data_IF_993537673586
#
_entry.id   IF_993537673586
#
_cell.length_a   1.000
_cell.length_b   1.000
_cell.length_c   1.000
_cell.angle_alpha   90.00
_cell.angle_beta   90.00
_cell.angle_gamma   90.00
#
_symmetry.space_group_name_H-M   'P 1'
#
loop_
_entity.id
_entity.type
_entity.pdbx_description
1 polymer ?
#
# COMPACT_ATOMS: atom_id res chain seq x y z
N UNK A 1 38.97 19.61 -6.90
CA UNK A 1 38.42 17.97 -7.38
C UNK A 1 38.84 17.13 -6.16
N UNK A 2 39.90 17.33 -5.71
CA UNK A 2 40.27 16.43 -4.24
C UNK A 2 38.79 16.52 -3.15
N UNK A 3 38.93 17.89 -2.90
CA UNK A 3 38.08 18.28 -1.41
C UNK A 3 36.11 18.03 -1.99
N UNK A 4 35.96 17.95 -3.31
CA UNK A 4 34.45 17.27 -3.91
C UNK A 4 34.53 15.88 -3.29
N UNK A 5 35.41 14.80 -3.93
CA UNK A 5 35.75 13.57 -3.71
C UNK A 5 35.74 13.65 -2.19
N UNK A 6 36.27 14.00 -1.26
CA UNK A 6 36.58 13.76 0.09
C UNK A 6 34.89 14.31 0.97
N UNK A 7 34.49 15.23 0.42
CA UNK A 7 32.76 15.84 0.77
C UNK A 7 31.99 14.38 -0.05
N UNK A 8 32.24 14.25 -0.57
CA UNK A 8 30.82 12.79 -0.98
C UNK A 8 31.10 11.68 -0.80
N UNK A 9 32.47 11.45 -0.06
CA UNK A 9 32.73 10.13 0.86
C UNK A 9 32.44 10.18 1.77
N UNK A 10 32.79 11.58 2.70
CA UNK A 10 32.43 11.80 3.85
C UNK A 10 30.51 11.72 4.21
N UNK A 11 30.28 12.53 2.67
CA UNK A 11 28.21 11.87 2.52
C UNK A 11 27.80 10.83 2.75
N UNK A 12 28.65 9.90 1.81
CA UNK A 12 27.93 8.41 1.90
C UNK A 12 28.35 7.66 3.05
N UNK A 13 29.57 8.26 3.99
CA UNK A 13 29.94 7.03 5.27
C UNK A 13 28.67 7.69 6.04
N UNK A 14 28.16 9.04 5.85
CA UNK A 14 27.39 9.60 6.69
C UNK A 14 25.78 8.82 6.89
N UNK A 15 25.62 8.57 5.23
CA UNK A 15 24.20 8.12 4.64
C UNK A 15 24.69 5.85 5.71
N UNK A 16 25.45 5.40 5.31
CA UNK A 16 25.59 4.26 5.58
C UNK A 16 25.17 4.45 7.51
N UNK A 17 25.94 5.27 8.22
CA UNK A 17 25.40 5.83 9.37
C UNK A 17 24.03 5.58 9.77
N UNK A 18 23.75 6.79 9.05
CA UNK A 18 22.06 7.17 8.78
C UNK A 18 21.18 5.95 8.56
N UNK A 19 21.38 4.64 7.38
CA UNK A 19 20.75 3.97 7.25
C UNK A 19 21.13 2.85 8.56
N UNK A 20 21.76 2.75 9.34
CA UNK A 20 21.38 1.84 10.61
C UNK A 20 20.96 2.91 11.80
N UNK A 21 21.09 4.07 12.02
CA UNK A 21 20.53 4.49 13.36
C UNK A 21 19.11 5.67 12.90
N UNK A 22 18.83 5.57 12.11
CA UNK A 22 17.40 6.17 11.70
C UNK A 22 16.54 5.31 11.27
N UNK A 23 16.73 3.91 11.77
CA UNK A 23 15.61 2.97 11.75
C UNK A 23 15.23 2.66 13.00
N UNK A 24 15.75 3.58 14.15
CA UNK A 24 14.39 3.34 15.89
C UNK A 24 13.61 4.10 15.78
N UNK A 25 12.65 4.23 15.26
CA UNK A 25 11.52 5.12 15.80
C UNK A 25 10.78 4.54 16.56
N UNK A 26 11.19 5.43 17.87
CA UNK A 26 10.69 5.12 19.15
C UNK A 26 9.08 5.71 19.57
N UNK A 27 8.05 4.62 19.30
CA UNK A 27 6.58 4.97 19.89
C UNK A 27 6.26 5.15 21.20
N UNK A 28 7.37 4.25 22.60
CA UNK A 28 7.47 4.52 23.54
C UNK A 28 7.40 6.04 24.09
N UNK A 29 8.58 6.38 23.50
CA UNK A 29 9.20 7.75 24.04
C UNK A 29 8.00 8.09 24.71
N UNK A 30 8.18 8.70 25.88
CA UNK A 30 7.13 9.62 26.99
C UNK A 30 6.84 10.95 26.12
N UNK A 31 7.69 11.50 25.41
CA UNK A 31 7.38 13.08 24.96
C UNK A 31 6.43 12.84 23.98
N UNK A 32 6.89 11.77 22.74
CA UNK A 32 5.49 11.24 21.63
C UNK A 32 4.22 10.63 22.32
N UNK A 33 4.20 10.14 23.51
CA UNK A 33 3.12 9.74 24.06
C UNK A 33 2.40 10.71 24.64
N UNK A 34 2.82 11.75 25.25
CA UNK A 34 2.21 12.95 25.78
C UNK A 34 1.62 13.41 24.89
N UNK A 35 1.91 14.04 23.26
CA UNK A 35 1.55 14.29 22.52
C UNK A 35 0.49 14.13 21.72
N UNK A 36 1.07 12.06 21.81
CA UNK A 36 -0.26 11.29 21.29
C UNK A 36 -1.57 11.28 22.52
N UNK A 37 -1.71 11.51 23.41
CA UNK A 37 -2.53 11.61 24.45
C UNK A 37 -2.82 12.78 24.04
N UNK A 38 -2.78 13.87 23.63
CA UNK A 38 -3.58 15.14 23.59
C UNK A 38 -4.28 15.02 22.26
N UNK A 39 -3.33 14.56 21.38
CA UNK A 39 -4.38 14.24 20.27
C UNK A 39 -5.65 13.36 20.10
N UNK A 40 -4.84 12.20 20.55
CA UNK A 40 -6.18 10.95 21.41
C UNK A 40 -7.69 11.77 21.87
N UNK A 41 -6.91 12.72 23.01
CA UNK A 41 -8.54 13.24 23.70
C UNK A 41 -9.30 14.37 22.78
N UNK A 42 -8.34 14.98 21.55
CA UNK A 42 -9.08 15.57 20.91
C UNK A 42 -10.12 14.88 19.49
N UNK A 43 -8.98 13.74 19.12
CA UNK A 43 -10.42 12.62 18.33
C UNK A 43 -11.36 11.75 19.14
N UNK A 44 -10.87 11.95 20.26
CA UNK A 44 -12.40 11.12 20.91
C UNK A 44 -13.49 12.01 21.20
N UNK A 45 -13.17 13.54 21.00
CA UNK A 45 -14.90 14.56 20.61
C UNK A 45 -14.62 14.07 19.27
N UNK A 46 -14.06 14.45 17.89
CA UNK A 46 -14.66 14.00 17.13
C UNK A 46 -15.23 12.74 16.81
N UNK A 47 -14.38 11.30 17.53
CA UNK A 47 -15.49 10.21 17.10
C UNK A 47 -16.38 10.48 17.54
N UNK A 48 -16.99 11.06 18.85
CA UNK A 48 -18.41 11.15 19.22
C UNK A 48 -19.24 12.03 19.01
N UNK A 49 -18.71 13.06 17.87
CA UNK A 49 -19.46 13.72 16.98
C UNK A 49 -20.20 13.03 15.75
N UNK A 50 -18.98 12.19 15.16
CA UNK A 50 -19.12 10.99 14.18
C UNK A 50 -20.29 10.45 14.56
N UNK A 51 -20.20 9.23 15.61
CA UNK A 51 -20.92 8.55 15.97
C UNK A 51 -22.17 8.58 15.74
N UNK A 52 -22.47 10.17 16.59
CA UNK A 52 -23.98 10.66 16.62
C UNK A 52 -24.54 11.04 15.60
N UNK A 53 -23.98 11.34 14.63
CA UNK A 53 -24.32 11.75 12.92
C UNK A 53 -24.66 10.24 12.36
N UNK A 54 -24.03 9.19 12.99
CA UNK A 54 -23.88 8.11 12.06
C UNK A 54 -25.22 7.61 12.65
N UNK A 55 -25.77 7.57 14.09
CA UNK A 55 -26.49 6.98 14.44
C UNK A 55 -27.79 7.77 14.59
N UNK A 56 -27.69 9.32 14.19
CA UNK A 56 -28.80 10.09 13.73
C UNK A 56 -29.44 9.87 12.14
N UNK A 57 -28.24 9.59 11.29
CA UNK A 57 -28.40 8.46 10.02
C UNK A 57 -28.81 7.75 9.60
N UNK A 58 -29.05 6.73 10.36
CA UNK A 58 -29.57 5.71 10.11
C UNK A 58 -31.32 5.60 11.07
N UNK A 59 -31.12 6.43 12.00
CA UNK A 59 -32.33 6.65 12.52
C UNK A 59 -33.31 7.46 11.35
N UNK A 60 -33.33 7.85 10.45
CA UNK A 60 -33.56 9.09 9.75
C UNK A 60 -33.76 7.86 8.27
N UNK A 61 -33.16 6.88 8.33
CA UNK A 61 -33.46 5.63 7.23
C UNK A 61 -34.62 4.65 7.94
N UNK A 62 -35.05 5.11 8.91
CA UNK A 62 -36.23 3.90 9.48
C UNK A 62 -35.36 2.71 10.08
N UNK A 63 -34.11 2.39 10.25
CA UNK A 63 -33.62 1.60 11.42
C UNK A 63 -34.00 1.32 12.32
N UNK A 64 -34.62 0.47 12.91
CA UNK A 64 -34.91 0.44 14.22
C UNK A 64 -33.96 0.85 15.02
N UNK A 65 -34.15 1.94 16.30
CA UNK A 65 -33.45 2.29 17.31
C UNK A 65 -32.29 1.47 18.04
N UNK A 66 -32.98 0.28 18.27
CA UNK A 66 -32.10 -0.40 19.10
C UNK A 66 -30.86 -0.98 18.18
N UNK A 67 -31.41 -1.73 16.93
CA UNK A 67 -30.63 -2.48 16.15
C UNK A 67 -29.37 -0.87 15.90
N UNK A 68 -29.97 0.28 15.38
CA UNK A 68 -28.85 1.36 15.25
C UNK A 68 -27.81 1.13 16.48
N UNK A 69 -28.13 1.55 17.55
CA UNK A 69 -27.61 1.72 18.30
C UNK A 69 -26.55 0.83 18.94
N UNK A 70 -27.00 -0.44 18.99
CA UNK A 70 -26.03 -1.84 19.09
C UNK A 70 -25.23 -1.69 18.36
N UNK A 71 -25.11 -1.60 16.93
CA UNK A 71 -24.43 -2.01 15.92
C UNK A 71 -23.08 -0.08 15.91
N UNK A 72 -23.55 1.09 16.44
CA UNK A 72 -22.96 1.99 16.53
C UNK A 72 -22.05 1.73 17.67
N UNK A 73 -22.67 1.32 18.91
CA UNK A 73 -21.93 0.84 20.01
C UNK A 73 -20.85 -0.01 19.72
N UNK A 74 -20.83 -0.88 18.69
CA UNK A 74 -20.16 -2.11 18.92
C UNK A 74 -18.56 -1.10 17.56
N UNK A 75 -18.58 -0.53 16.33
CA UNK A 75 -17.86 0.35 16.28
C UNK A 75 -17.44 1.09 17.33
N UNK A 76 -18.07 1.83 17.63
CA UNK A 76 -17.11 3.19 19.13
C UNK A 76 -16.10 2.44 20.07
N UNK A 77 -16.88 1.02 20.37
CA UNK A 77 -15.49 -0.17 20.74
C UNK A 77 -14.33 0.06 20.03
N UNK A 78 -14.40 -0.11 19.13
CA UNK A 78 -13.37 -0.64 18.03
C UNK A 78 -12.20 0.59 17.60
N UNK A 79 -13.08 1.46 17.44
CA UNK A 79 -12.19 2.53 17.07
C UNK A 79 -11.35 3.26 18.48
N UNK A 80 -12.24 3.06 19.90
CA UNK A 80 -11.36 3.43 20.84
C UNK A 80 -10.03 2.43 21.15
N UNK A 81 -10.53 1.09 20.52
CA UNK A 81 -9.29 -0.10 21.09
C UNK A 81 -8.19 0.46 19.89
N UNK A 82 -8.78 -0.05 18.79
CA UNK A 82 -7.90 0.61 17.66
C UNK A 82 -6.88 1.97 17.91
N UNK A 83 -7.49 3.37 18.38
CA UNK A 83 -6.84 4.14 19.12
C UNK A 83 -5.95 4.19 19.89
N UNK A 84 -6.69 3.71 21.12
CA UNK A 84 -5.56 3.11 22.44
C UNK A 84 -4.51 2.27 21.81
N UNK A 85 -4.54 1.44 21.10
CA UNK A 85 -3.54 0.41 20.91
C UNK A 85 -2.22 0.36 19.53
N UNK A 86 -3.19 1.97 19.16
CA UNK A 86 -1.79 2.31 17.79
C UNK A 86 -0.28 2.41 18.08
N UNK A 87 -0.29 2.84 18.99
CA UNK A 87 1.69 3.16 19.37
C UNK A 87 2.28 1.87 19.57
N UNK A 88 1.34 0.63 20.63
CA UNK A 88 2.08 -0.68 20.66
C UNK A 88 1.86 -1.26 19.54
N UNK A 89 0.51 -1.33 18.30
CA UNK A 89 0.96 -1.64 16.79
C UNK A 89 1.93 -1.66 16.19
N UNK A 90 2.18 -0.34 15.99
CA UNK A 90 2.56 0.12 15.63
C UNK A 90 4.33 -0.12 15.38
N UNK A 91 4.57 0.10 17.27
CA UNK A 91 5.60 -0.36 17.74
C UNK A 91 6.44 -1.75 17.62
N UNK A 92 5.74 -2.73 17.32
CA UNK A 92 5.08 -4.04 17.14
C UNK A 92 5.54 -4.28 15.84
N UNK A 93 5.10 -3.94 14.82
CA UNK A 93 5.21 -3.85 13.33
C UNK A 93 6.69 -3.61 12.96
N UNK A 94 6.85 -1.92 13.50
CA UNK A 94 8.56 -1.60 12.90
C UNK A 94 9.20 -2.36 13.61
N UNK A 95 9.17 -2.93 14.90
CA UNK A 95 10.27 -3.51 15.68
C UNK A 95 10.40 -5.25 14.81
N UNK A 96 9.22 -5.66 14.97
CA UNK A 96 9.42 -7.29 13.98
C UNK A 96 10.00 -6.67 12.56
N UNK A 97 9.25 -5.77 11.65
CA UNK A 97 10.14 -5.59 10.42
C UNK A 97 11.57 -5.09 10.58
N UNK A 98 12.03 -4.47 10.90
CA UNK A 98 13.44 -3.61 11.77
C UNK A 98 14.32 -5.48 11.80
N UNK A 99 14.01 -6.31 12.69
CA UNK A 99 14.27 -7.09 13.14
C UNK A 99 14.51 -8.17 11.94
N UNK A 100 13.32 -8.31 11.05
CA UNK A 100 13.50 -8.93 9.57
C UNK A 100 14.75 -8.08 8.91
N UNK A 101 14.76 -6.78 8.75
CA UNK A 101 15.70 -5.94 7.87
C UNK A 101 16.95 -6.21 8.60
N UNK A 102 17.42 -6.67 9.91
CA UNK A 102 18.52 -6.74 10.45
C UNK A 102 18.97 -8.40 9.99
N UNK A 103 18.11 -9.39 9.98
CA UNK A 103 18.27 -10.66 9.70
C UNK A 103 18.74 -10.64 8.03
N UNK A 104 18.18 -9.78 7.61
CA UNK A 104 18.38 -9.66 6.29
C UNK A 104 19.54 -9.08 5.62
N UNK A 105 19.91 -8.09 6.16
CA UNK A 105 21.51 -7.43 6.02
C UNK A 105 22.38 -8.36 7.00
N UNK A 106 22.58 -8.85 7.50
CA UNK A 106 23.44 -10.18 8.29
C UNK A 106 23.01 -11.29 7.10
N UNK A 107 22.65 -11.24 6.32
CA UNK A 107 22.15 -12.49 5.87
C UNK A 107 23.16 -12.22 4.41
N UNK A 108 23.05 -11.38 4.04
CA UNK A 108 23.83 -10.84 2.79
C UNK A 108 25.30 -10.57 3.19
N UNK A 109 25.54 -11.00 4.49
CA UNK A 109 27.32 -11.12 4.94
C UNK A 109 27.60 -9.60 4.81
N UNK A 110 27.13 -7.90 5.57
CA UNK A 110 27.16 -7.00 5.70
C UNK A 110 27.73 -6.33 4.19
N UNK A 111 27.06 -6.82 3.79
CA UNK A 111 27.10 -6.31 2.11
C UNK A 111 27.04 -4.65 1.78
N UNK A 112 26.22 -4.40 2.63
CA UNK A 112 25.53 -2.94 2.72
C UNK A 112 26.90 -2.04 3.52
N UNK A 113 27.29 -2.15 4.43
CA UNK A 113 28.34 -1.49 4.76
C UNK A 113 29.37 -1.88 3.77
N UNK A 114 29.95 -3.10 3.56
CA UNK A 114 31.38 -2.80 2.19
C UNK A 114 30.93 -2.45 1.14
N UNK A 115 29.71 -1.81 0.59
CA UNK A 115 29.11 -1.24 -0.32
C UNK A 115 29.22 -0.04 -0.34
N UNK A 116 29.04 0.51 0.63
CA UNK A 116 29.02 2.01 0.69
C UNK A 116 30.94 2.13 1.74
N UNK A 117 31.41 1.15 2.42
CA UNK A 117 33.00 1.44 2.16
C UNK A 117 33.54 1.10 0.45
N UNK A 118 33.12 0.22 -0.10
CA UNK A 118 33.88 0.24 -1.32
C UNK A 118 33.46 1.60 -2.45
N UNK A 119 32.67 1.96 -2.17
CA UNK A 119 32.29 3.07 -2.67
C UNK A 119 33.10 4.55 -2.36
N UNK A 120 32.79 4.88 -1.23
CA UNK A 120 33.15 5.75 -0.42
C UNK A 120 34.91 5.84 -0.54
N UNK A 121 35.49 4.51 -0.59
CA UNK A 121 37.28 4.48 -0.72
C UNK A 121 37.48 4.51 -2.14
N UNK A 122 36.33 4.46 -3.48
CA UNK A 122 36.96 4.14 -4.75
C UNK A 122 36.68 6.32 -4.83
N UNK A 123 35.76 6.98 -4.69
CA UNK A 123 35.91 8.08 -4.47
C UNK A 123 37.01 9.27 -3.74
N UNK A 124 37.45 8.76 -2.68
CA UNK A 124 38.51 9.20 -2.11
C UNK A 124 39.87 8.64 -3.26
N UNK A 125 40.02 7.56 -3.65
CA UNK A 125 40.84 7.09 -4.62
C UNK A 125 40.75 7.88 -6.05
N UNK A 126 39.72 8.95 -6.60
CA UNK A 126 39.36 9.53 -7.52
C UNK A 126 40.72 9.67 -8.74
N UNK A 127 41.94 9.69 -7.88
CA UNK A 127 43.14 9.86 -9.78
C UNK A 127 42.53 9.19 -10.61
N UNK A 128 42.38 7.84 -10.28
CA UNK A 128 42.33 6.68 -11.24
C UNK A 128 40.64 6.18 -12.14
N UNK A 129 40.07 7.78 -11.95
CA UNK A 129 37.96 7.49 -12.22
C UNK A 129 38.52 7.54 -13.92
N UNK A 130 39.59 8.03 -14.22
CA UNK A 130 39.52 8.69 -15.60
C UNK A 130 39.09 10.03 -16.14
N UNK A 131 39.33 10.30 -17.12
CA UNK A 131 37.84 11.67 -17.89
C UNK A 131 38.55 12.94 -17.30
N UNK A 132 39.52 12.79 -15.67
CA UNK A 132 40.55 14.28 -15.33
C UNK A 132 39.78 14.41 -14.24
N UNK A 133 40.15 15.59 -13.29
CA UNK A 133 39.97 16.38 -12.35
C UNK A 133 38.09 17.10 -12.40
N UNK A 134 37.81 17.22 -13.87
CA UNK A 134 36.03 18.03 -14.14
C UNK A 134 35.38 16.38 -13.96
N UNK A 135 35.53 15.68 -14.58
CA UNK A 135 34.62 14.29 -14.24
C UNK A 135 34.78 13.82 -12.52
N UNK A 136 35.86 13.97 -11.75
CA UNK A 136 35.61 13.85 -10.75
C UNK A 136 34.86 14.71 -10.02
N UNK A 137 34.64 16.13 -10.11
CA UNK A 137 33.95 16.97 -9.58
C UNK A 137 32.43 16.55 -9.74
N UNK A 138 32.47 16.24 -11.52
CA UNK A 138 30.82 15.99 -11.56
C UNK A 138 30.29 14.49 -11.08
N UNK A 139 30.76 13.78 -10.76
CA UNK A 139 30.93 12.57 -10.01
C UNK A 139 30.62 12.68 -8.45
N UNK A 140 31.44 13.60 -8.01
CA UNK A 140 31.49 13.75 -6.86
C UNK A 140 30.42 14.37 -6.24
N UNK A 141 29.28 15.50 -7.69
CA UNK A 141 28.31 16.22 -6.73
C UNK A 141 27.03 15.49 -6.72
N UNK A 142 26.86 14.84 -8.16
CA UNK A 142 25.93 13.79 -7.99
C UNK A 142 25.75 13.12 -7.06
N UNK A 143 26.75 12.18 -6.71
CA UNK A 143 27.02 10.88 -5.74
C UNK A 143 26.95 11.88 -4.41
N UNK A 144 26.88 13.04 -3.71
CA UNK A 144 26.83 13.87 -2.71
C UNK A 144 24.92 14.16 -2.68
N UNK A 145 24.93 14.64 -3.93
CA UNK A 145 23.11 14.67 -4.30
C UNK A 145 22.28 13.46 -4.05
N UNK A 146 22.36 12.42 -4.36
CA UNK A 146 22.43 10.88 -4.80
C UNK A 146 21.82 10.79 -3.17
N UNK A 147 23.29 10.58 -2.09
CA UNK A 147 23.54 9.86 -0.95
C UNK A 147 22.27 10.99 -0.06
N UNK A 148 22.17 13.13 -0.32
CA UNK A 148 21.78 13.64 0.75
C UNK A 148 20.11 13.25 0.06
N UNK A 149 19.65 12.86 -0.55
CA UNK A 149 17.96 12.97 -1.40
C UNK A 149 17.71 11.16 -0.24
N UNK A 150 18.47 10.61 -0.92
CA UNK A 150 18.74 9.11 0.10
C UNK A 150 18.51 9.25 1.94
N UNK A 151 19.34 10.16 1.99
CA UNK A 151 18.92 10.55 3.85
C UNK A 151 18.27 11.09 3.85
N UNK A 152 17.72 12.14 3.47
CA UNK A 152 16.20 12.49 3.57
C UNK A 152 15.52 12.05 3.74
N UNK A 153 15.35 10.78 2.85
CA UNK A 153 14.17 10.06 2.54
C UNK A 153 13.99 9.75 3.73
N UNK A 154 15.50 8.82 4.02
CA UNK A 154 15.00 7.70 5.54
C UNK A 154 14.60 9.18 7.02
N UNK A 155 15.08 10.43 6.94
CA UNK A 155 14.70 11.30 7.92
C UNK A 155 13.00 11.12 7.66
N UNK A 156 12.73 11.48 6.56
CA UNK A 156 11.34 11.97 6.21
C UNK A 156 10.11 10.62 6.73
N UNK A 157 10.95 9.46 6.25
CA UNK A 157 10.21 8.06 6.80
C UNK A 157 9.98 8.04 7.95
N UNK A 158 11.25 8.72 9.31
CA UNK A 158 10.74 8.26 10.24
C UNK A 158 9.67 9.44 10.81
N UNK A 159 10.20 10.61 10.37
CA UNK A 159 8.78 11.65 10.80
C UNK A 159 7.24 11.45 9.99
N UNK A 160 7.27 10.50 9.14
CA UNK A 160 5.82 10.14 8.36
C UNK A 160 5.36 9.35 9.45
N UNK A 161 6.02 8.13 10.04
CA UNK A 161 6.05 7.41 10.62
C UNK A 161 4.78 7.77 12.53
N UNK A 162 5.57 9.00 12.67
CA UNK A 162 5.35 9.69 13.76
C UNK A 162 3.78 10.41 14.04
N UNK A 163 3.91 11.08 12.84
CA UNK A 163 2.81 12.10 12.52
C UNK A 163 1.42 10.55 11.86
N UNK A 164 1.81 10.20 11.22
CA UNK A 164 1.17 9.08 10.79
C UNK A 164 0.29 8.37 11.76
N UNK A 165 1.25 8.19 12.98
CA UNK A 165 0.86 7.23 14.00
C UNK A 165 -0.38 8.52 14.98
N UNK A 166 0.10 9.75 14.57
CA UNK A 166 -0.82 10.53 15.66
C UNK A 166 -2.24 10.85 14.86
N UNK A 167 -2.18 10.76 13.49
CA UNK A 167 -3.03 11.25 12.58
C UNK A 167 -3.91 10.21 12.56
N UNK A 168 -3.84 8.91 12.90
CA UNK A 168 -3.93 7.59 13.10
C UNK A 168 -5.60 7.70 13.99
N UNK A 169 -5.27 7.66 14.82
CA UNK A 169 -6.13 8.49 16.24
C UNK A 169 -7.56 9.04 15.36
N UNK A 170 -7.48 10.19 14.54
CA UNK A 170 -8.25 10.73 13.69
C UNK A 170 -8.58 10.36 12.76
N UNK A 171 -7.86 9.77 12.32
CA UNK A 171 -8.49 8.71 10.78
C UNK A 171 -9.57 7.30 11.48
N UNK A 172 -9.17 6.97 12.37
CA UNK A 172 -10.03 5.91 13.03
C UNK A 172 -11.11 6.23 13.57
N UNK A 173 -11.48 7.80 13.85
CA UNK A 173 -12.53 8.07 13.96
C UNK A 173 -13.45 7.78 12.66
N UNK A 174 -12.75 7.66 11.73
CA UNK A 174 -13.81 6.75 10.82
C UNK A 174 -14.36 5.66 10.59
N UNK A 175 -13.89 4.87 11.32
CA UNK A 175 -14.89 3.84 11.32
C UNK A 175 -15.66 3.38 12.04
N UNK A 176 -16.40 4.51 12.49
CA UNK A 176 -17.90 4.54 12.79
C UNK A 176 -19.06 4.75 12.28
N UNK A 177 -18.63 5.17 10.85
CA UNK A 177 -19.04 5.20 9.31
C UNK A 177 -18.37 4.15 8.57
N UNK A 178 -19.12 3.41 7.95
CA UNK A 178 -19.11 2.88 6.73
C UNK A 178 -18.55 3.37 5.72
N UNK A 179 -19.16 4.25 5.50
CA UNK A 179 -18.49 5.26 4.04
C UNK A 179 -17.10 5.64 4.41
N UNK A 180 -16.64 6.25 5.55
CA UNK A 180 -15.61 6.41 5.75
C UNK A 180 -14.04 5.62 5.72
N UNK A 181 -14.52 3.79 5.83
CA UNK A 181 -13.69 2.63 5.67
C UNK A 181 -12.67 3.16 4.73
N UNK A 182 -12.73 3.82 3.89
CA UNK A 182 -11.95 4.07 2.42
C UNK A 182 -10.69 4.77 2.95
N UNK A 183 -11.22 5.69 4.02
CA UNK A 183 -10.10 7.14 4.31
C UNK A 183 -8.87 5.95 5.08
N UNK A 184 -9.85 5.33 6.14
CA UNK A 184 -8.84 4.02 6.86
C UNK A 184 -7.72 3.32 6.23
N UNK A 185 -8.34 2.55 5.11
CA UNK A 185 -7.66 1.70 4.67
C UNK A 185 -6.55 1.99 3.53
N UNK A 186 -6.76 3.36 3.40
CA UNK A 186 -5.43 4.42 2.49
C UNK A 186 -4.95 4.47 3.85
N UNK A 187 -5.31 4.85 4.50
CA UNK A 187 -4.42 5.47 5.50
C UNK A 187 -3.05 4.32 5.77
N UNK A 188 -4.05 2.82 6.24
CA UNK A 188 -2.94 2.14 6.58
C UNK A 188 -2.42 1.68 5.54
N UNK A 189 -2.68 2.08 4.28
CA UNK A 189 -1.82 1.43 3.14
C UNK A 189 -0.57 2.45 2.99
N UNK A 190 -0.60 3.62 3.28
CA UNK A 190 0.56 4.45 3.46
C UNK A 190 1.14 4.31 4.64
N UNK A 191 0.63 3.89 5.58
CA UNK A 191 1.36 3.28 7.22
C UNK A 191 2.40 2.15 6.87
N UNK A 192 1.92 1.26 6.09
CA UNK A 192 2.51 -0.27 5.86
C UNK A 192 3.56 0.20 4.87
N UNK A 193 3.20 1.18 3.74
CA UNK A 193 4.48 1.90 2.82
C UNK A 193 5.52 2.21 3.09
N UNK A 194 5.14 3.02 4.17
CA UNK A 194 6.51 3.99 5.10
C UNK A 194 7.39 2.80 5.84
N UNK A 195 6.31 1.90 6.63
CA UNK A 195 7.18 0.71 7.25
C UNK A 195 8.02 -0.10 6.34
N UNK A 196 7.50 -0.48 5.03
CA UNK A 196 8.85 -1.39 4.16
C UNK A 196 9.55 -0.20 3.46
N UNK A 197 9.68 0.73 3.37
CA UNK A 197 10.41 1.42 2.81
C UNK A 197 12.60 0.80 3.26
N UNK A 198 12.41 1.02 4.63
CA UNK A 198 13.73 0.55 5.47
C UNK A 198 13.72 -1.06 4.53
N UNK A 199 13.55 -1.95 4.97
CA UNK A 199 13.74 -2.91 4.29
C UNK A 199 13.78 -3.35 3.11
N UNK A 200 12.89 -2.90 1.87
CA UNK A 200 13.26 -2.28 0.75
C UNK A 200 14.76 -1.78 0.18
N UNK A 201 14.78 -0.79 0.84
CA UNK A 201 16.37 -0.04 0.42
C UNK A 201 17.32 -0.83 0.97
N UNK A 202 17.82 -1.44 2.24
CA UNK A 202 18.44 -2.65 2.94
C UNK A 202 18.89 -3.68 1.80
N UNK A 203 17.75 -4.66 1.46
CA UNK A 203 17.19 -5.86 0.13
C UNK A 203 18.11 -4.91 -0.87
N UNK A 204 17.49 -3.79 -1.54
CA UNK A 204 18.83 -3.10 -2.66
C UNK A 204 20.19 -3.20 -2.51
N UNK A 205 20.48 -2.08 -1.36
CA UNK A 205 21.98 -1.91 -1.00
C UNK A 205 22.56 -3.08 -0.62
N UNK A 206 22.42 -4.25 -0.10
CA UNK A 206 22.78 -5.64 0.09
C UNK A 206 22.73 -6.32 -0.85
N UNK A 207 21.44 -6.34 -2.31
CA UNK A 207 21.74 -7.04 -3.16
C UNK A 207 23.34 -6.33 -4.36
N UNK A 208 22.98 -5.27 -4.07
CA UNK A 208 24.28 -4.33 -4.71
C UNK A 208 25.75 -4.23 -4.28
N UNK A 209 25.82 -4.48 -2.59
CA UNK A 209 26.82 -5.04 -2.59
C UNK A 209 27.30 -6.26 -3.18
N UNK A 210 26.42 -7.31 -3.03
CA UNK A 210 27.17 -8.63 -3.63
C UNK A 210 26.87 -8.58 -5.10
N UNK A 211 26.91 -7.84 -6.12
CA UNK A 211 26.90 -7.79 -7.18
C UNK A 211 28.24 -6.59 -7.50
N UNK A 212 28.63 -5.81 -6.81
CA UNK A 212 30.04 -4.89 -7.13
C UNK A 212 30.95 -5.77 -6.34
N UNK A 213 31.01 -7.21 -5.18
CA UNK A 213 32.45 -7.38 -4.48
C UNK A 213 32.42 -8.43 -5.74
N UNK A 214 32.02 -8.80 -6.58
CA UNK A 214 32.74 -9.11 -7.91
C UNK A 214 33.74 -8.63 -8.71
N UNK A 215 35.18 -8.47 -8.80
CA UNK A 215 36.13 -8.08 -9.64
C UNK A 215 35.80 -6.88 -10.94
N UNK A 216 35.16 -5.81 -10.16
CA UNK A 216 34.91 -4.35 -11.37
C UNK A 216 36.50 -3.80 -11.45
N UNK A 217 36.91 -3.93 -13.00
CA UNK A 217 38.13 -4.01 -13.01
C UNK A 217 38.56 -2.30 -13.21
N UNK A 218 38.00 -1.69 -12.94
CA UNK A 218 38.18 0.30 -12.64
C UNK A 218 37.51 0.86 -11.52
N UNK A 219 38.22 1.77 -10.73
CA UNK A 219 37.06 2.57 -9.90
C UNK A 219 36.04 3.49 -10.66
N UNK A 220 35.90 3.64 -11.84
CA UNK A 220 35.02 4.39 -12.63
C UNK A 220 33.64 3.59 -12.51
N UNK A 221 34.01 2.57 -12.81
CA UNK A 221 32.98 1.77 -12.87
C UNK A 221 32.68 1.09 -11.65
N UNK A 222 33.38 1.02 -10.47
CA UNK A 222 32.54 0.88 -8.71
C UNK A 222 32.07 2.33 -8.84
N UNK A 223 32.15 3.86 -9.01
CA UNK A 223 31.66 4.68 -8.82
C UNK A 223 30.24 4.74 -9.53
N UNK A 224 30.55 4.71 -10.74
CA UNK A 224 29.00 4.56 -11.59
C UNK A 224 28.45 3.62 -10.98
N UNK A 225 28.59 2.31 -11.09
CA UNK A 225 27.86 1.44 -10.12
C UNK A 225 27.17 1.92 -9.05
N UNK A 226 27.93 2.20 -8.11
CA UNK A 226 27.71 3.17 -6.52
C UNK A 226 26.66 3.70 -6.81
N UNK A 227 26.47 4.69 -7.28
CA UNK A 227 25.69 5.75 -7.91
C UNK A 227 24.74 5.31 -8.34
N UNK A 228 24.75 4.28 -9.54
CA UNK A 228 23.32 3.66 -9.99
C UNK A 228 22.57 2.93 -8.84
N UNK A 229 23.18 2.68 -7.71
CA UNK A 229 22.55 1.90 -6.75
C UNK A 229 21.94 2.30 -5.92
N UNK A 230 22.30 3.19 -5.68
CA UNK A 230 21.56 4.69 -4.87
C UNK A 230 20.38 5.31 -5.60
N UNK A 231 20.34 5.78 -6.83
CA UNK A 231 19.60 6.32 -7.46
C UNK A 231 18.38 4.62 -7.37
N UNK A 232 18.75 3.56 -8.12
CA UNK A 232 17.94 2.51 -7.79
C UNK A 232 17.11 2.65 -6.43
N UNK A 233 17.65 2.85 -5.27
CA UNK A 233 17.46 2.57 -3.57
C UNK A 233 16.54 4.09 -3.77
N UNK A 234 16.48 4.88 -4.18
CA UNK A 234 15.72 5.84 -4.52
C UNK A 234 14.30 5.49 -4.78
N UNK A 235 14.59 4.95 -6.15
CA UNK A 235 13.45 4.66 -7.38
C UNK A 235 12.74 3.68 -6.35
N UNK A 236 13.62 2.45 -5.80
CA UNK A 236 12.48 1.54 -5.52
C UNK A 236 11.52 2.30 -4.19
N UNK A 237 11.92 3.14 -3.44
CA UNK A 237 11.04 3.43 -2.31
C UNK A 237 9.79 4.35 -3.63
N UNK A 238 10.34 5.20 -3.98
CA UNK A 238 9.18 5.71 -4.53
C UNK A 238 8.29 5.02 -5.46
N UNK A 239 8.50 3.74 -6.04
CA UNK A 239 7.53 2.83 -6.55
C UNK A 239 6.82 2.10 -5.25
N UNK A 240 7.15 1.94 -4.27
CA UNK A 240 6.78 1.50 -2.59
C UNK A 240 5.82 2.43 -2.49
N UNK A 241 5.60 3.76 -2.49
CA UNK A 241 4.57 4.79 -1.95
C UNK A 241 3.63 4.92 -3.36
N UNK A 242 3.52 4.54 -4.58
CA UNK A 242 3.28 4.56 -5.51
C UNK A 242 2.18 3.22 -5.59
N UNK A 243 2.40 2.19 -5.23
CA UNK A 243 1.52 1.05 -5.35
C UNK A 243 1.35 0.50 -4.30
N UNK A 244 1.71 0.46 -2.79
CA UNK A 244 1.18 0.27 -2.06
C UNK A 244 -0.41 0.97 -1.53
N UNK A 245 -0.32 2.21 -1.59
CA UNK A 245 -2.00 2.62 -1.78
C UNK A 245 -2.93 2.28 -2.76
N UNK A 246 -2.80 2.16 -3.72
CA UNK A 246 -3.35 1.40 -4.08
C UNK A 246 -3.97 -0.01 -4.39
N UNK A 247 -3.22 -1.03 -3.80
CA UNK A 247 -3.88 -2.33 -3.66
C UNK A 247 -4.70 -2.43 -2.31
N UNK A 248 -4.93 -1.37 -1.47
CA UNK A 248 -6.08 -1.46 -0.54
C UNK A 248 -7.19 -1.06 -1.04
N UNK A 249 -7.23 -0.03 -2.43
CA UNK A 249 -8.69 0.20 -2.94
C UNK A 249 -8.52 -0.70 -3.58
N UNK A 250 -8.05 -1.33 -4.91
CA UNK A 250 -8.43 -2.84 -5.46
C UNK A 250 -8.77 -4.01 -4.79
N UNK A 251 -8.47 -4.20 -3.90
CA UNK A 251 -8.68 -5.34 -3.13
C UNK A 251 -10.04 -5.00 -2.65
N UNK A 252 -10.35 -4.36 -2.24
CA UNK A 252 -11.85 -3.62 -1.73
C UNK A 252 -13.14 -3.66 -2.69
N UNK A 253 -12.28 -2.90 -3.80
CA UNK A 253 -13.38 -2.93 -5.04
C UNK A 253 -13.55 -4.32 -5.27
N UNK A 254 -12.71 -5.15 -5.70
CA UNK A 254 -12.87 -6.54 -5.98
C UNK A 254 -13.93 -7.06 -4.72
N UNK A 255 -13.32 -7.37 -4.25
CA UNK A 255 -14.55 -7.72 -2.74
C UNK A 255 -15.64 -7.59 -2.94
N UNK A 256 -16.18 -6.25 -3.18
CA UNK A 256 -17.41 -5.69 -2.93
C UNK A 256 -17.89 -5.99 -4.34
N UNK A 257 -17.68 -5.68 -5.53
CA UNK A 257 -18.11 -6.54 -6.57
C UNK A 257 -18.71 -7.82 -6.23
N UNK A 258 -17.58 -8.91 -5.84
CA UNK A 258 -18.27 -10.37 -5.41
C UNK A 258 -19.19 -10.47 -4.34
N UNK A 259 -19.15 -9.34 -3.65
CA UNK A 259 -20.16 -9.65 -2.88
C UNK A 259 -21.75 -8.80 -3.46
N UNK A 260 -21.76 -7.58 -4.07
CA UNK A 260 -22.51 -7.46 -4.83
C UNK A 260 -22.84 -8.56 -5.79
N UNK A 261 -22.27 -9.08 -6.77
CA UNK A 261 -22.63 -10.33 -7.60
C UNK A 261 -23.38 -11.77 -6.82
N UNK A 262 -22.76 -11.76 -5.86
CA UNK A 262 -23.31 -12.98 -4.91
C UNK A 262 -24.92 -12.50 -4.26
N UNK A 263 -24.71 -11.25 -3.75
CA UNK A 263 -26.38 -10.53 -3.56
C UNK A 263 -27.07 -10.67 -4.41
N UNK A 264 -26.77 -10.02 -5.50
CA UNK A 264 -27.79 -10.15 -6.93
C UNK A 264 -28.14 -11.48 -7.88
N UNK A 265 -27.57 -12.47 -7.41
CA UNK A 265 -27.53 -13.86 -7.66
C UNK A 265 -28.50 -14.20 -6.32
N UNK A 266 -27.97 -14.09 -5.06
CA UNK A 266 -29.34 -14.47 -3.97
C UNK A 266 -30.28 -14.17 -4.45
N UNK A 267 -30.50 -12.42 -4.58
CA UNK A 267 -31.71 -11.50 -4.55
C UNK A 267 -32.48 -12.07 -5.95
N UNK A 268 -32.02 -12.42 -7.03
CA UNK A 268 -32.51 -12.88 -8.09
C UNK A 268 -33.55 -14.40 -7.72
N UNK A 269 -32.40 -15.12 -7.00
CA UNK A 269 -32.90 -16.59 -6.61
C UNK A 269 -34.11 -16.27 -5.29
N UNK A 270 -34.12 -15.43 -4.38
CA UNK A 270 -35.19 -14.96 -3.89
C UNK A 270 -36.42 -14.36 -4.18
N UNK A 271 -35.87 -13.72 -5.43
CA UNK A 271 -37.48 -13.32 -5.80
C UNK A 271 -37.75 -14.16 -7.02
N UNK A 272 -37.49 -15.09 -7.16
CA UNK A 272 -37.96 -16.32 -7.71
C UNK A 272 -39.08 -16.82 -7.33
N UNK A 273 -40.41 -15.84 -6.81
CA UNK A 273 -40.87 -16.58 -5.62
C UNK A 273 -41.95 -18.17 -5.76
N UNK A 274 -41.70 -18.76 -4.88
CA UNK A 274 -42.44 -20.08 -4.98
C UNK A 274 -43.35 -20.04 -6.21
N UNK A 275 -44.12 -18.94 -6.36
CA UNK A 275 -45.12 -18.52 -6.95
C UNK A 275 -44.04 -18.60 -8.22
N UNK A 276 -43.34 -18.37 -8.86
CA UNK A 276 -42.76 -17.93 -9.93
C UNK A 276 -42.15 -19.68 -10.78
N UNK A 277 -41.78 -20.23 -9.80
CA UNK A 277 -41.45 -21.91 -10.17
C UNK A 277 -42.93 -22.39 -10.25
N UNK A 278 -43.77 -22.79 -9.64
CA UNK A 278 -44.97 -23.09 -9.74
C UNK A 278 -45.49 -22.46 -11.29
N UNK A 279 -45.87 -21.34 -11.63
CA UNK A 279 -46.27 -20.84 -13.01
C UNK A 279 -45.28 -21.17 -13.69
N UNK A 280 -43.96 -21.59 -13.78
CA UNK A 280 -43.48 -21.96 -15.24
C UNK A 280 -43.50 -23.70 -14.99
N UNK A 281 -43.32 -24.16 -13.89
CA UNK A 281 -44.09 -25.64 -14.06
C UNK A 281 -45.30 -25.84 -14.86
N UNK A 282 -46.35 -24.98 -14.45
CA UNK A 282 -47.80 -25.24 -14.91
C UNK A 282 -47.73 -24.98 -16.58
N UNK A 283 -46.35 -24.18 -16.80
CA UNK A 283 -46.42 -23.74 -18.16
C UNK A 283 -45.77 -24.84 -19.13
N UNK A 284 -45.22 -25.42 -18.50
CA UNK A 284 -43.93 -26.74 -19.03
C UNK A 284 -44.96 -27.77 -18.76
N UNK A 285 -45.86 -28.50 -17.92
CA UNK A 285 -47.32 -29.35 -18.15
C UNK A 285 -48.48 -28.71 -19.02
N UNK A 286 -48.75 -27.63 -19.61
CA UNK A 286 -49.59 -27.24 -20.64
C UNK A 286 -49.14 -27.56 -21.55
N UNK A 287 -47.80 -27.35 -21.83
CA UNK A 287 -47.55 -27.20 -23.64
C UNK A 287 -47.40 -29.05 -23.67
N UNK A 288 -47.52 -29.92 -22.95
CA UNK A 288 -47.32 -31.39 -23.01
C UNK A 288 -48.84 -31.89 -23.70
N UNK A 289 -49.87 -31.30 -23.29
CA UNK A 289 -51.50 -32.07 -23.46
C UNK A 289 -52.22 -31.01 -24.21
N UNK A 290 -51.48 -30.66 -25.56
CA UNK A 290 -52.32 -30.12 -26.42
C UNK A 290 -51.72 -30.48 -27.98
N UNK A 291 -51.36 -32.03 -27.96
CA UNK A 291 -51.54 -32.98 -28.98
C UNK A 291 -52.51 -33.34 -29.82
N UNK A 292 -53.40 -32.57 -30.72
CA UNK A 292 -54.38 -32.75 -31.63
C UNK A 292 -54.99 -31.56 -32.22
N UNK A 293 -54.46 -31.67 -33.57
CA UNK A 293 -55.21 -31.57 -34.77
C UNK A 293 -55.55 -29.69 -34.61
N UNK A 294 -55.11 -29.05 -36.03
CA UNK A 294 -56.02 -27.83 -36.73
C UNK A 294 -54.85 -26.85 -37.18
N UNK A 295 -55.04 -27.44 -38.10
CA UNK A 295 -53.52 -25.84 -39.14
C UNK A 295 -54.19 -24.66 -38.72
N UNK A 296 -53.39 -23.51 -38.90
CA UNK A 296 -53.57 -22.19 -39.20
C UNK A 296 -51.99 -21.77 -39.32
N UNK A 297 -52.02 -20.83 -40.06
CA UNK A 297 -50.74 -19.86 -40.01
C UNK A 297 -49.53 -19.19 -39.01
N UNK A 298 -48.59 -19.76 -39.07
CA UNK A 298 -47.36 -19.58 -38.30
C UNK A 298 -46.97 -18.36 -38.44
N UNK A 299 -47.17 -17.21 -37.32
CA UNK A 299 -46.73 -15.73 -37.64
C UNK A 299 -44.89 -16.04 -36.85
N UNK A 300 -44.07 -15.05 -37.66
CA UNK A 300 -42.78 -15.42 -37.37
C UNK A 300 -42.82 -14.85 -35.71
N UNK A 301 -42.10 -15.65 -35.32
CA UNK A 301 -41.30 -15.16 -33.89
C UNK A 301 -40.90 -14.06 -33.87
N UNK A 302 -39.97 -13.06 -33.35
CA UNK A 302 -38.79 -12.26 -33.26
C UNK A 302 -37.89 -12.87 -32.76
N UNK A 303 -36.85 -12.71 -33.45
CA UNK A 303 -34.74 -13.43 -33.53
C UNK A 303 -34.86 -12.58 -32.07
N UNK A 304 -34.07 -14.13 -31.07
CA UNK A 304 -33.56 -13.33 -30.14
C UNK A 304 -32.36 -12.85 -30.59
N UNK A 305 -31.77 -11.45 -29.79
CA UNK A 305 -30.65 -10.64 -30.40
C UNK A 305 -29.33 -11.63 -30.67
N UNK A 306 -29.46 -12.49 -29.61
CA UNK A 306 -28.54 -13.45 -29.71
C UNK A 306 -27.91 -14.26 -30.74
N UNK A 307 -28.87 -14.52 -31.69
CA UNK A 307 -28.71 -15.56 -33.17
C UNK A 307 -27.87 -14.77 -34.35
N UNK A 308 -28.88 -13.21 -33.92
CA UNK A 308 -28.79 -12.63 -35.18
C UNK A 308 -27.17 -11.71 -35.36
N UNK A 309 -26.06 -12.18 -34.19
CA UNK A 309 -24.69 -11.85 -34.30
C UNK A 309 -23.97 -13.03 -35.23
N UNK A 310 -23.98 -14.08 -35.05
CA UNK A 310 -23.88 -15.34 -35.72
C UNK A 310 -24.04 -15.47 -37.61
N UNK A 311 -25.05 -15.09 -37.68
CA UNK A 311 -25.40 -15.02 -39.55
C UNK A 311 -24.74 -13.86 -40.23
N UNK A 312 -23.73 -13.09 -39.43
CA UNK A 312 -23.10 -12.16 -39.95
C UNK A 312 -22.06 -12.23 -40.21
N UNK A 313 -21.37 -13.37 -39.80
CA UNK A 313 -20.09 -13.70 -40.30
C UNK A 313 -19.64 -14.86 -40.92
N UNK A 314 -21.28 -15.56 -41.43
CA UNK A 314 -21.14 -16.72 -42.31
C UNK A 314 -21.48 -16.26 -43.43
N UNK A 315 -21.01 -15.16 -44.12
CA UNK A 315 -21.69 -14.54 -45.42
C UNK A 315 -20.38 -13.28 -45.57
N UNK A 316 -19.08 -13.78 -45.54
CA UNK A 316 -18.16 -12.70 -45.60
C UNK A 316 -16.87 -13.96 -46.08
N UNK A 317 -16.89 -14.91 -46.94
CA UNK A 317 -16.00 -16.03 -47.25
C UNK A 317 -15.77 -16.24 -48.71
#
# INVERSE_FOLDING_TARGET
AKGCAQAAAWTVDKLSDAVDSTANVDFTNPQFLQQYAVVFAASTVLTLLLWLLAVAKRAVRGVPLTTALSEAIGFLWLTVLASAFTPLILYTVVSATDSVTTVLAKSTGGQTDAFFGTFSEALKKGEDIGGGPIMLIVVSLVSILAAGVLWLELVIRAALLYVGALLGTVVYAGLVDKNLWKHVRRWAGIMIAVILVKPVIVIVLGLAGALSSEDGPNAFSAVVSGLAIILLAIFASAMIYRFVPGFGDEIAASRNNRLSQGAEGRAAAVLSSPAALVSQGIKAHSGRQSGGDGGGASQPRPANQASGGMAAHASRG
#
